data_IF_325921701878
#
_entry.id   IF_325921701878
#
_cell.length_a   1.000
_cell.length_b   1.000
_cell.length_c   1.000
_cell.angle_alpha   90.00
_cell.angle_beta   90.00
_cell.angle_gamma   90.00
#
_symmetry.space_group_name_H-M   'P 1'
#
loop_
_entity.id
_entity.type
_entity.pdbx_description
1 polymer ?
#
# COMPACT_ATOMS: atom_id res chain seq x y z
N UNK A 1 63.14 -5.76 -31.55
CA UNK A 1 62.06 -5.93 -30.24
C UNK A 1 60.98 -6.48 -30.09
N UNK A 2 60.97 -7.48 -30.01
CA UNK A 2 60.11 -8.75 -30.01
C UNK A 2 58.41 -8.62 -29.08
N UNK A 3 57.64 -8.25 -29.38
CA UNK A 3 56.29 -7.96 -28.86
C UNK A 3 55.76 -9.19 -29.05
N UNK A 4 55.80 -10.39 -28.12
CA UNK A 4 55.68 -11.66 -27.60
C UNK A 4 54.36 -11.38 -26.65
N UNK A 5 54.47 -10.46 -25.96
CA UNK A 5 53.94 -10.47 -24.30
C UNK A 5 52.21 -10.53 -24.87
N UNK A 6 51.20 -10.47 -25.94
CA UNK A 6 50.30 -9.99 -25.61
C UNK A 6 49.39 -11.45 -25.82
N UNK A 7 49.88 -12.27 -26.04
CA UNK A 7 49.08 -13.68 -26.52
C UNK A 7 49.71 -14.21 -25.05
N UNK A 8 50.21 -14.34 -24.25
CA UNK A 8 51.06 -14.77 -23.81
C UNK A 8 50.11 -14.31 -22.42
N UNK A 9 49.82 -12.73 -22.16
CA UNK A 9 48.76 -12.33 -21.18
C UNK A 9 47.42 -12.86 -21.43
N UNK A 10 46.91 -12.65 -22.69
CA UNK A 10 45.70 -13.88 -23.20
C UNK A 10 45.66 -14.47 -22.95
N UNK A 11 46.32 -15.83 -22.24
CA UNK A 11 46.60 -17.07 -22.57
C UNK A 11 46.32 -17.31 -20.76
N UNK A 12 47.22 -16.55 -20.02
CA UNK A 12 47.49 -16.57 -18.81
C UNK A 12 45.94 -16.10 -17.81
N UNK A 13 45.21 -14.90 -18.35
CA UNK A 13 43.80 -14.54 -18.24
C UNK A 13 42.87 -15.61 -18.70
N UNK A 14 43.59 -16.20 -19.74
CA UNK A 14 42.31 -17.10 -19.96
C UNK A 14 42.29 -18.18 -19.25
N UNK A 15 43.76 -18.21 -18.76
CA UNK A 15 43.96 -19.54 -17.79
C UNK A 15 43.80 -19.28 -16.16
N UNK A 16 43.71 -18.48 -16.14
CA UNK A 16 42.90 -17.61 -14.57
C UNK A 16 41.39 -17.41 -14.93
N UNK A 17 41.02 -17.27 -15.87
CA UNK A 17 39.20 -17.69 -16.46
C UNK A 17 39.01 -18.84 -15.81
N UNK A 18 39.74 -19.99 -16.89
CA UNK A 18 39.65 -21.43 -16.79
C UNK A 18 40.20 -22.32 -15.79
N UNK A 19 40.44 -22.20 -15.08
CA UNK A 19 41.51 -22.49 -14.00
C UNK A 19 40.48 -22.44 -12.83
N UNK A 20 39.39 -23.67 -12.29
CA UNK A 20 38.56 -23.60 -11.39
C UNK A 20 38.21 -22.95 -10.26
N UNK A 21 37.24 -21.94 -10.37
CA UNK A 21 37.34 -20.18 -10.98
C UNK A 21 37.03 -19.71 -9.24
N UNK A 22 38.61 -18.52 -9.18
CA UNK A 22 37.74 -17.60 -7.88
C UNK A 22 37.58 -16.41 -8.70
N UNK A 23 38.42 -16.12 -8.99
CA UNK A 23 37.95 -14.57 -10.84
C UNK A 23 36.56 -15.11 -10.87
N UNK A 24 36.23 -15.93 -11.75
CA UNK A 24 34.65 -16.58 -12.21
C UNK A 24 33.32 -16.29 -11.10
N UNK A 25 33.82 -16.68 -9.72
CA UNK A 25 33.20 -16.63 -8.60
C UNK A 25 33.27 -14.74 -7.98
N UNK A 26 34.41 -14.09 -8.37
CA UNK A 26 33.89 -12.62 -7.97
C UNK A 26 33.37 -12.06 -9.01
N UNK A 27 33.62 -12.52 -10.08
CA UNK A 27 32.83 -11.89 -11.43
C UNK A 27 30.72 -11.96 -11.46
N UNK A 28 30.43 -13.38 -10.70
CA UNK A 28 29.46 -13.68 -10.22
C UNK A 28 28.74 -13.12 -9.61
N UNK A 29 29.52 -13.20 -8.24
CA UNK A 29 28.91 -12.34 -7.17
C UNK A 29 29.39 -10.80 -7.59
N UNK A 30 29.84 -10.35 -8.15
CA UNK A 30 29.74 -8.65 -9.00
C UNK A 30 28.17 -8.46 -9.79
N UNK A 31 27.84 -9.33 -10.35
CA UNK A 31 26.80 -9.53 -11.55
C UNK A 31 25.77 -9.66 -10.59
N UNK A 32 25.90 -11.09 -10.05
CA UNK A 32 24.87 -11.23 -9.16
C UNK A 32 24.22 -10.06 -8.01
N UNK A 33 25.19 -9.33 -7.49
CA UNK A 33 24.87 -8.10 -6.29
C UNK A 33 24.78 -7.24 -7.05
N UNK A 34 24.99 -6.82 -8.72
CA UNK A 34 24.70 -5.51 -9.37
C UNK A 34 23.03 -5.73 -9.35
N UNK A 35 22.89 -7.46 -10.00
CA UNK A 35 21.07 -7.60 -10.37
C UNK A 35 20.65 -7.46 -9.43
N UNK A 36 20.53 -8.01 -8.25
CA UNK A 36 19.95 -8.13 -6.78
C UNK A 36 19.82 -6.84 -6.03
N UNK A 37 20.95 -6.02 -6.71
CA UNK A 37 20.75 -4.30 -6.24
C UNK A 37 19.16 -3.64 -7.39
N UNK A 38 19.47 -3.88 -8.54
CA UNK A 38 18.74 -3.73 -9.32
C UNK A 38 17.08 -3.72 -9.22
N UNK A 39 17.20 -5.13 -8.92
CA UNK A 39 15.76 -5.82 -8.39
C UNK A 39 15.23 -5.20 -6.96
N UNK A 40 16.58 -5.19 -5.98
CA UNK A 40 15.73 -5.06 -4.88
C UNK A 40 15.48 -3.83 -4.28
N UNK A 41 16.36 -2.59 -4.80
CA UNK A 41 16.18 -0.83 -4.87
C UNK A 41 14.48 -0.32 -5.33
N UNK A 42 14.14 -0.86 -6.97
CA UNK A 42 13.14 -0.25 -6.80
C UNK A 42 11.64 -1.14 -6.15
N UNK A 43 12.42 -2.57 -5.98
CA UNK A 43 11.43 -3.32 -4.87
C UNK A 43 10.55 -2.66 -3.82
N UNK A 44 12.15 -1.89 -2.42
CA UNK A 44 12.05 -1.41 -1.60
C UNK A 44 11.42 -0.01 -1.86
N UNK A 45 12.01 0.72 -2.97
CA UNK A 45 11.47 1.93 -3.20
C UNK A 45 9.85 2.15 -3.63
N UNK A 46 9.42 1.26 -3.99
CA UNK A 46 7.88 0.69 -4.28
C UNK A 46 7.22 0.34 -3.10
N UNK A 47 7.70 -0.61 -2.12
CA UNK A 47 7.21 -0.90 -0.96
C UNK A 47 6.87 0.24 -0.37
N UNK A 48 8.08 1.24 0.14
CA UNK A 48 8.10 2.52 1.15
C UNK A 48 6.96 3.20 0.23
N UNK A 49 7.13 3.76 -1.26
CA UNK A 49 6.08 4.10 -1.73
C UNK A 49 5.07 4.15 -1.63
N UNK A 50 4.25 2.65 -1.38
CA UNK A 50 3.33 2.08 -1.30
C UNK A 50 2.81 2.37 -0.23
N UNK A 51 3.49 2.39 1.43
CA UNK A 51 2.91 2.61 2.22
C UNK A 51 3.08 3.92 2.81
N UNK A 52 3.63 4.48 2.18
CA UNK A 52 3.32 6.43 2.50
C UNK A 52 2.33 6.73 1.63
N UNK A 53 2.04 6.02 0.17
CA UNK A 53 0.56 6.98 0.09
C UNK A 53 -0.53 5.83 0.85
N UNK A 54 -0.43 5.17 1.34
CA UNK A 54 -1.46 4.40 2.56
C UNK A 54 -1.46 5.48 3.40
N UNK A 55 -0.43 6.13 4.07
CA UNK A 55 -0.35 6.68 5.61
C UNK A 55 -0.99 8.07 4.77
N UNK A 56 -0.71 8.67 3.76
CA UNK A 56 -1.47 9.36 2.82
C UNK A 56 -2.48 9.78 2.66
N UNK A 57 -2.97 8.61 2.31
CA UNK A 57 -4.56 8.52 2.07
C UNK A 57 -5.65 8.36 3.30
N UNK A 58 -4.92 7.85 4.26
CA UNK A 58 -5.41 7.93 5.66
C UNK A 58 -5.92 9.64 6.61
N UNK A 59 -4.98 10.16 6.24
CA UNK A 59 -4.72 11.59 6.67
C UNK A 59 -5.19 12.39 5.93
N UNK A 60 -6.08 12.16 4.13
CA UNK A 60 -6.62 13.50 3.57
C UNK A 60 -8.33 13.07 4.22
N UNK A 61 -8.77 13.87 4.79
CA UNK A 61 -10.13 13.94 5.01
C UNK A 61 -11.25 14.99 3.88
N UNK A 62 -12.06 13.85 3.61
CA UNK A 62 -13.01 15.04 2.64
C UNK A 62 -14.02 15.39 3.11
N UNK A 63 -14.71 16.79 3.13
CA UNK A 63 -15.63 17.27 3.66
C UNK A 63 -17.05 16.99 3.20
N UNK A 64 -18.11 16.54 4.40
CA UNK A 64 -19.49 15.50 3.84
C UNK A 64 -20.09 16.92 3.38
N UNK A 65 -19.98 17.91 3.13
CA UNK A 65 -21.00 18.72 2.16
C UNK A 65 -20.49 19.40 1.60
N UNK A 66 -19.36 19.61 0.58
CA UNK A 66 -18.46 20.10 -0.45
C UNK A 66 -17.91 18.99 -1.19
N UNK A 67 -17.31 17.90 -0.87
CA UNK A 67 -16.60 16.70 -1.50
C UNK A 67 -15.18 17.44 -1.48
N UNK A 68 -14.39 18.84 -0.88
CA UNK A 68 -13.07 19.60 -0.52
C UNK A 68 -12.06 18.25 -0.05
N UNK A 69 -10.88 18.00 -0.43
CA UNK A 69 -10.27 17.31 0.07
C UNK A 69 -9.53 18.30 1.30
N UNK A 70 -9.40 18.07 2.61
CA UNK A 70 -8.30 18.96 3.32
C UNK A 70 -7.36 18.07 4.07
N UNK A 71 -6.26 18.44 4.71
CA UNK A 71 -5.78 17.77 5.13
C UNK A 71 -4.94 18.81 6.41
N UNK A 72 -5.46 18.17 7.92
CA UNK A 72 -5.11 18.92 9.09
C UNK A 72 -6.00 20.64 9.09
N UNK A 73 -7.01 20.36 8.55
CA UNK A 73 -7.61 22.00 8.45
C UNK A 73 -9.03 21.34 9.45
N UNK A 74 -9.54 22.28 10.71
CA UNK A 74 -10.27 22.35 11.25
C UNK A 74 -12.02 23.07 11.11
N UNK A 75 -11.85 23.56 10.02
CA UNK A 75 -12.93 23.91 8.75
C UNK A 75 -12.47 23.95 7.73
N UNK A 76 -13.49 23.89 7.09
CA UNK A 76 -13.44 23.54 5.24
C UNK A 76 -13.33 25.05 4.29
N UNK A 77 -12.73 25.53 3.97
CA UNK A 77 -12.09 26.54 3.09
C UNK A 77 -12.87 26.64 2.22
N UNK A 78 -13.41 25.65 1.40
CA UNK A 78 -14.06 26.16 0.40
C UNK A 78 -15.77 26.02 0.78
N UNK A 79 -16.16 25.78 1.84
CA UNK A 79 -17.78 25.94 2.36
C UNK A 79 -18.29 26.45 3.64
N UNK A 80 -16.72 26.52 4.71
CA UNK A 80 -16.69 27.23 5.89
C UNK A 80 -17.60 26.20 6.58
N UNK A 81 -17.96 24.41 6.26
CA UNK A 81 -18.69 23.65 7.69
C UNK A 81 -17.03 22.94 7.95
N UNK A 82 -17.73 23.28 9.48
CA UNK A 82 -16.70 22.60 10.56
C UNK A 82 -16.49 20.95 10.02
N UNK A 83 -15.44 20.62 9.73
CA UNK A 83 -14.53 19.46 10.05
C UNK A 83 -14.26 18.58 10.91
N UNK A 84 -15.17 18.42 11.67
CA UNK A 84 -15.49 17.96 13.27
C UNK A 84 -14.84 16.38 13.54
N UNK A 85 -13.53 16.38 13.60
CA UNK A 85 -12.90 14.97 14.43
C UNK A 85 -14.14 13.74 14.63
N UNK A 86 -13.71 12.87 13.29
CA UNK A 86 -14.08 11.10 13.25
C UNK A 86 -12.13 11.01 13.46
N UNK A 87 -11.62 11.38 14.59
CA UNK A 87 -10.45 10.75 15.18
C UNK A 87 -10.18 11.08 16.27
N UNK A 88 -11.25 9.90 16.91
CA UNK A 88 -10.90 9.50 18.05
C UNK A 88 -10.19 10.58 19.28
N UNK A 89 -11.17 11.39 19.97
CA UNK A 89 -10.78 11.93 21.64
C UNK A 89 -10.37 10.62 22.34
N UNK A 90 -9.08 9.52 22.55
CA UNK A 90 -9.35 9.20 24.45
C UNK A 90 -9.52 10.08 25.58
N UNK A 91 -10.33 10.41 25.88
CA UNK A 91 -10.45 10.85 26.81
C UNK A 91 -11.70 10.36 27.74
N UNK A 92 -11.24 9.18 28.62
CA UNK A 92 -11.79 8.90 30.10
C UNK A 92 -13.14 8.28 29.74
N UNK A 93 -13.30 7.19 30.39
CA UNK A 93 -14.51 7.04 31.12
C UNK A 93 -14.61 4.81 31.04
N UNK A 94 -13.93 4.90 32.44
CA UNK A 94 -14.42 3.61 33.56
C UNK A 94 -13.85 2.29 33.00
N UNK A 95 -12.72 2.19 33.58
CA UNK A 95 -13.10 0.54 33.02
C UNK A 95 -14.14 -0.62 34.10
N UNK A 96 -14.98 -0.71 33.36
CA UNK A 96 -15.58 -1.52 33.64
C UNK A 96 -15.19 -3.77 33.43
N UNK A 97 -14.51 -4.10 34.22
CA UNK A 97 -14.35 -5.48 34.20
C UNK A 97 -15.33 -6.02 34.12
N UNK A 98 -15.24 -6.99 32.94
CA UNK A 98 -17.04 -7.98 32.23
C UNK A 98 -17.10 -8.36 30.84
N UNK A 99 -16.44 -9.58 30.89
CA UNK A 99 -15.73 -9.95 29.85
C UNK A 99 -16.91 -10.30 28.87
N UNK A 100 -16.32 -10.12 27.55
CA UNK A 100 -17.45 -11.28 26.69
C UNK A 100 -16.26 -11.31 25.31
N UNK A 101 -15.68 -12.53 24.85
CA UNK A 101 -15.56 -12.79 23.67
C UNK A 101 -16.61 -12.87 22.72
N UNK A 102 -16.80 -12.28 22.11
CA UNK A 102 -18.20 -11.88 21.13
C UNK A 102 -17.03 -11.07 19.49
N UNK A 103 -16.67 -12.43 18.96
CA UNK A 103 -16.76 -12.33 17.34
C UNK A 103 -16.37 -11.28 16.54
N UNK A 104 -15.03 -11.92 16.09
CA UNK A 104 -14.04 -10.75 15.10
C UNK A 104 -15.00 -11.55 13.52
N UNK A 105 -16.00 -11.89 13.66
CA UNK A 105 -16.91 -12.35 12.32
C UNK A 105 -17.21 -10.92 11.54
N UNK A 106 -17.74 -10.15 12.09
CA UNK A 106 -18.78 -9.69 11.42
C UNK A 106 -18.09 -8.01 10.62
N UNK A 107 -16.63 -8.10 10.77
CA UNK A 107 -16.32 -7.12 9.43
C UNK A 107 -15.51 -8.10 8.67
N UNK A 108 -15.88 -9.12 8.11
CA UNK A 108 -15.85 -9.58 6.96
C UNK A 108 -16.87 -10.53 5.85
N UNK A 109 -18.02 -9.61 6.12
CA UNK A 109 -19.20 -9.57 5.32
C UNK A 109 -19.17 -9.11 4.02
N UNK A 110 -18.70 -10.24 2.96
CA UNK A 110 -18.46 -9.94 2.19
C UNK A 110 -19.51 -8.96 1.20
N UNK A 111 -19.17 -8.11 0.19
CA UNK A 111 -20.59 -7.82 -0.42
C UNK A 111 -21.62 -8.37 -0.83
N UNK A 112 -20.64 -9.55 -1.64
CA UNK A 112 -22.07 -10.39 -2.38
C UNK A 112 -22.96 -11.16 -1.46
N UNK A 113 -22.72 -10.81 -0.29
CA UNK A 113 -24.02 -11.66 0.82
C UNK A 113 -25.18 -10.53 0.59
N UNK A 114 -24.92 -9.29 0.33
CA UNK A 114 -26.16 -8.38 0.84
C UNK A 114 -27.33 -8.35 -0.65
N UNK A 115 -28.26 -9.02 -0.26
CA UNK A 115 -29.56 -9.10 -1.01
C UNK A 115 -30.64 -7.74 -0.69
N UNK A 116 -30.60 -7.02 -1.49
CA UNK A 116 -31.65 -5.75 -1.01
C UNK A 116 -33.07 -6.29 -2.33
N UNK A 117 -34.26 -6.83 -0.70
CA UNK A 117 -35.33 -6.99 -1.20
C UNK A 117 -36.13 -5.67 -1.75
N UNK A 118 -36.37 -5.40 -2.43
CA UNK A 118 -37.59 -4.04 -3.26
C UNK A 118 -38.77 -3.99 -3.50
N UNK A 119 -39.61 -4.15 -2.16
CA UNK A 119 -40.97 -4.08 -2.55
C UNK A 119 -41.44 -2.95 -3.09
N UNK A 120 -42.18 -3.15 -3.81
CA UNK A 120 -42.90 -2.06 -4.57
C UNK A 120 -44.36 -1.98 -3.97
N UNK A 121 -44.49 -1.24 -2.77
CA UNK A 121 -45.34 -0.62 -2.46
C UNK A 121 -46.14 0.24 -2.91
N UNK A 122 -47.29 -0.12 -4.17
CA UNK A 122 -48.58 -0.08 -5.19
C UNK A 122 -48.73 1.49 -3.95
N UNK A 123 -48.84 2.65 -3.56
CA UNK A 123 -49.88 3.71 -2.89
C UNK A 123 -51.37 3.61 -4.49
N UNK A 124 -51.65 3.06 -4.49
CA UNK A 124 -52.93 2.95 -4.96
C UNK A 124 -53.90 2.99 -3.94
N UNK A 125 -54.57 4.02 -3.36
CA UNK A 125 -55.28 3.97 -2.56
C UNK A 125 -55.67 5.25 -2.08
N UNK A 126 -56.89 5.73 -2.83
CA UNK A 126 -57.74 7.50 -2.71
C UNK A 126 -57.73 7.65 -3.99
N UNK A 127 -59.32 8.46 -3.93
CA UNK A 127 -60.10 8.81 -5.43
C UNK A 127 -59.93 7.77 -5.99
N UNK A 128 -61.76 7.16 -5.90
CA UNK A 128 -62.73 7.15 -6.35
C UNK A 128 -63.84 6.31 -5.52
N UNK A 129 -65.43 7.38 -4.72
CA UNK A 129 -66.65 6.76 -5.30
C UNK A 129 -66.93 7.78 -4.11
N UNK A 130 -67.82 8.77 -4.91
CA UNK A 130 -68.80 9.76 -4.10
C UNK A 130 -69.98 9.33 -5.60
#
# INVERSE_FOLDING_TARGET
>A
MQRQIPWVWLALLGLLLLAPSPAGRVLLDVVGGITLTLLLLPLLLGGLGLIAWQVLRRRLTVCPACGFMSVGAEVCPACGTALGQDSASPGDETQVFGGREVDQEARNVKASSATIDVEVVSSQAIDDEN
#
